data_IF_795960049578
#
_entry.id   IF_795960049578
#
_cell.length_a   1.000
_cell.length_b   1.000
_cell.length_c   1.000
_cell.angle_alpha   90.00
_cell.angle_beta   90.00
_cell.angle_gamma   90.00
#
_symmetry.space_group_name_H-M   'P 1'
#
loop_
_entity.id
_entity.type
_entity.pdbx_description
1 polymer ?
#
# COMPACT_ATOMS: atom_id res chain seq x y z
N UNK A 1 10.41 -3.20 -12.47
CA UNK A 1 11.71 -2.56 -12.15
C UNK A 1 11.59 -0.93 -11.74
N UNK A 2 9.77 -0.26 -12.29
CA UNK A 2 10.03 1.49 -11.75
C UNK A 2 10.08 1.90 -10.10
N UNK A 3 9.31 0.93 -9.41
CA UNK A 3 9.25 1.34 -8.44
C UNK A 3 10.60 0.97 -7.38
N UNK A 4 11.50 0.62 -7.68
CA UNK A 4 13.29 0.24 -7.44
C UNK A 4 13.86 1.75 -7.30
N UNK A 5 13.75 2.31 -8.50
CA UNK A 5 14.46 3.84 -8.69
C UNK A 5 14.25 4.84 -7.09
N UNK A 6 13.06 5.39 -6.95
CA UNK A 6 12.90 6.03 -6.15
C UNK A 6 13.14 5.35 -4.58
N UNK A 7 13.10 4.25 -4.33
CA UNK A 7 13.76 3.62 -3.46
C UNK A 7 15.32 4.21 -3.14
N UNK A 8 15.95 3.76 -4.32
CA UNK A 8 17.69 3.86 -4.35
C UNK A 8 17.80 5.55 -4.23
N UNK A 9 16.91 6.10 -4.79
CA UNK A 9 17.20 7.51 -4.49
C UNK A 9 16.95 8.09 -3.44
N UNK A 10 16.00 8.06 -2.46
CA UNK A 10 15.76 8.01 -1.39
C UNK A 10 16.77 7.90 -0.26
N UNK A 11 17.18 6.29 -0.82
CA UNK A 11 18.69 5.65 0.08
C UNK A 11 19.62 6.64 0.03
N UNK A 12 20.06 7.03 -1.36
CA UNK A 12 20.86 7.92 -1.58
C UNK A 12 20.67 9.30 -0.93
N UNK A 13 20.07 9.83 -1.18
CA UNK A 13 19.80 11.33 -0.21
C UNK A 13 20.03 10.95 1.52
N UNK A 14 19.54 10.09 1.68
CA UNK A 14 19.36 9.67 3.08
C UNK A 14 21.34 9.44 3.70
N UNK A 15 21.76 8.81 2.94
CA UNK A 15 23.47 8.62 2.99
C UNK A 15 24.09 10.04 3.18
N UNK A 16 24.17 11.09 2.05
CA UNK A 16 24.47 11.63 1.71
C UNK A 16 24.58 12.93 3.42
N UNK A 17 23.15 12.84 3.30
CA UNK A 17 22.59 13.86 4.72
C UNK A 17 23.29 13.20 5.85
N UNK A 18 23.12 11.97 5.98
CA UNK A 18 23.79 11.07 7.40
C UNK A 18 25.45 11.44 7.58
N UNK A 19 26.16 11.27 6.14
CA UNK A 19 27.44 11.91 5.67
C UNK A 19 27.58 12.95 6.32
N UNK A 20 26.85 13.94 5.64
CA UNK A 20 26.66 15.78 6.28
C UNK A 20 26.65 15.95 7.47
N UNK A 21 25.54 15.08 8.75
CA UNK A 21 25.21 15.02 9.86
C UNK A 21 24.29 15.75 9.52
N UNK A 22 23.38 16.08 8.27
CA UNK A 22 22.60 17.07 8.25
C UNK A 22 21.11 16.54 8.71
N UNK A 23 20.76 16.99 9.90
CA UNK A 23 19.58 16.30 10.75
C UNK A 23 18.21 16.61 10.45
N UNK A 24 17.71 17.63 9.71
CA UNK A 24 16.65 17.87 8.89
C UNK A 24 16.74 17.52 7.25
N UNK A 25 18.08 17.40 6.76
CA UNK A 25 18.01 16.27 5.68
C UNK A 25 17.70 14.71 5.69
N UNK A 26 18.30 14.14 7.10
CA UNK A 26 18.33 13.27 7.32
C UNK A 26 16.60 12.58 7.33
N UNK A 27 15.70 13.76 8.28
CA UNK A 27 14.45 13.66 8.75
C UNK A 27 13.40 13.32 7.43
N UNK A 28 13.68 14.57 6.53
CA UNK A 28 13.49 14.68 5.31
C UNK A 28 13.29 13.33 4.57
N UNK A 29 14.85 12.78 4.11
CA UNK A 29 14.94 11.33 3.27
C UNK A 29 14.33 10.34 4.34
N UNK A 30 14.24 10.29 5.31
CA UNK A 30 13.55 9.26 6.04
C UNK A 30 12.17 8.93 5.67
N UNK A 31 11.37 9.98 5.36
CA UNK A 31 10.51 10.28 5.10
C UNK A 31 9.88 10.18 3.65
N UNK A 32 10.90 10.30 2.75
CA UNK A 32 10.86 9.92 1.56
C UNK A 32 10.86 8.95 1.37
N UNK A 33 12.05 8.08 2.10
CA UNK A 33 12.31 6.82 2.23
C UNK A 33 10.86 6.20 2.67
N UNK A 34 9.99 5.95 3.14
CA UNK A 34 9.31 5.53 3.93
C UNK A 34 8.15 5.43 3.34
N UNK A 35 7.89 6.74 2.37
CA UNK A 35 6.33 6.92 1.41
C UNK A 35 6.65 5.94 -0.02
N UNK A 36 7.76 6.06 -0.56
CA UNK A 36 8.80 4.89 -1.96
C UNK A 36 8.46 3.73 -1.34
N UNK A 37 8.68 3.19 0.10
CA UNK A 37 8.25 1.64 0.06
C UNK A 37 6.83 1.39 0.41
N UNK A 38 6.16 2.30 0.62
CA UNK A 38 4.40 2.31 1.19
C UNK A 38 4.18 2.23 -0.07
N UNK A 39 4.45 2.99 -1.50
CA UNK A 39 4.01 3.08 -2.36
C UNK A 39 3.98 1.72 -3.00
N UNK A 40 5.55 1.26 -3.32
CA UNK A 40 5.73 0.23 -4.06
C UNK A 40 4.88 -1.06 -3.40
N UNK A 41 5.12 -1.03 -1.58
CA UNK A 41 3.88 -2.22 -1.34
C UNK A 41 2.68 -2.44 -1.31
N UNK A 42 2.18 -1.42 -1.57
CA UNK A 42 0.26 -1.24 -2.34
C UNK A 42 0.71 -1.69 -3.88
N UNK A 43 1.88 -1.44 -4.44
CA UNK A 43 1.61 -1.34 -5.99
C UNK A 43 1.75 -3.07 -6.04
N UNK A 44 2.58 -3.41 -5.42
CA UNK A 44 2.76 -4.99 -5.18
C UNK A 44 1.27 -5.89 -4.69
N UNK A 45 0.78 -5.20 -3.72
CA UNK A 45 -0.81 -6.12 -3.22
C UNK A 45 -1.71 -5.36 -4.33
N UNK A 46 -1.43 -4.73 -5.47
CA UNK A 46 -2.56 -4.14 -6.33
C UNK A 46 -2.24 -5.04 -7.76
N UNK A 47 -1.34 -5.49 -8.22
CA UNK A 47 -0.26 -6.07 -8.84
C UNK A 47 -0.64 -7.70 -8.43
N UNK A 48 -0.87 -7.87 -7.28
CA UNK A 48 -1.62 -9.22 -6.96
C UNK A 48 -2.82 -9.26 -7.00
N UNK A 49 -3.33 -8.41 -6.98
CA UNK A 49 -4.83 -8.55 -6.82
C UNK A 49 -5.65 -8.44 -8.50
N UNK A 50 -5.17 -7.73 -9.25
CA UNK A 50 -4.73 -7.59 -10.60
C UNK A 50 -4.46 -9.47 -11.29
N UNK A 51 -3.55 -9.89 -10.80
CA UNK A 51 -2.96 -11.50 -11.71
C UNK A 51 -3.89 -12.56 -10.87
N UNK A 52 -4.75 -11.92 -9.76
CA UNK A 52 -5.75 -12.93 -8.99
C UNK A 52 -7.18 -13.03 -9.72
N UNK A 53 -7.37 -11.66 -10.38
CA UNK A 53 -8.80 -11.48 -11.62
C UNK A 53 -8.82 -12.03 -13.23
N UNK A 54 -7.87 -12.64 -13.79
CA UNK A 54 -7.73 -13.37 -14.90
C UNK A 54 -8.00 -15.14 -15.15
N UNK A 55 -9.43 -15.30 -14.53
CA UNK A 55 -9.74 -16.31 -14.93
C UNK A 55 -10.88 -16.03 -16.17
N UNK A 56 -10.61 -16.67 -17.35
CA UNK A 56 -11.50 -16.53 -18.48
C UNK A 56 -12.38 -17.17 -18.28
N UNK A 57 -13.44 -16.75 -18.59
CA UNK A 57 -14.75 -17.49 -18.58
C UNK A 57 -15.60 -16.42 -18.31
N UNK A 58 -16.82 -15.69 -19.25
CA UNK A 58 -17.51 -15.16 -19.04
C UNK A 58 -18.47 -14.85 -19.79
N UNK A 59 -18.59 -15.80 -20.81
CA UNK A 59 -19.65 -15.55 -21.64
C UNK A 59 -21.36 -15.38 -20.70
N UNK A 60 -21.80 -14.65 -21.24
CA UNK A 60 -22.78 -14.27 -20.00
C UNK A 60 -23.65 -13.11 -20.55
N UNK A 61 -23.42 -12.10 -21.41
CA UNK A 61 -24.95 -11.12 -21.77
C UNK A 61 -26.07 -11.56 -21.69
N UNK A 62 -26.51 -11.47 -20.49
CA UNK A 62 -28.01 -11.42 -20.12
C UNK A 62 -28.54 -11.31 -18.84
N UNK A 63 -28.97 -9.71 -18.63
CA UNK A 63 -30.15 -9.42 -17.93
C UNK A 63 -30.28 -9.12 -16.45
N UNK A 64 -30.36 -8.23 -16.01
CA UNK A 64 -30.57 -7.72 -14.11
C UNK A 64 -32.25 -7.70 -13.99
N UNK A 65 -32.58 -7.78 -12.55
CA UNK A 65 -32.01 -7.25 -11.41
C UNK A 65 -32.82 -7.99 -10.25
N UNK A 66 -32.56 -8.88 -9.05
CA UNK A 66 -32.94 -8.88 -8.11
C UNK A 66 -31.86 -9.60 -7.29
N UNK A 67 -31.55 -8.87 -5.75
CA UNK A 67 -32.52 -8.19 -4.87
C UNK A 67 -31.44 -8.23 -3.43
N UNK A 68 -31.85 -7.36 -2.64
CA UNK A 68 -30.90 -7.09 -1.32
C UNK A 68 -29.96 -6.17 -1.27
N UNK A 69 -29.20 -5.47 -1.17
CA UNK A 69 -28.02 -4.73 0.18
C UNK A 69 -28.97 -4.53 1.15
N UNK A 70 -28.35 -4.50 2.49
CA UNK A 70 -27.24 -3.26 2.83
C UNK A 70 -25.78 -3.62 3.65
N UNK A 71 -24.86 -3.53 3.05
CA UNK A 71 -24.01 -2.01 4.02
C UNK A 71 -23.31 -2.99 5.68
N UNK A 72 -22.45 -2.54 5.69
CA UNK A 72 -21.54 -2.52 6.83
C UNK A 72 -20.69 -3.73 7.25
N UNK A 73 -19.23 -3.91 7.11
CA UNK A 73 -18.67 -2.66 8.30
C UNK A 73 -19.01 -4.09 9.73
N UNK A 74 -18.59 -5.43 9.33
CA UNK A 74 -17.52 -6.02 10.46
C UNK A 74 -16.20 -5.64 10.68
N UNK A 75 -15.83 -4.35 11.28
CA UNK A 75 -15.34 -4.17 11.75
C UNK A 75 -14.97 -5.03 13.27
N UNK A 76 -14.03 -5.82 12.97
CA UNK A 76 -13.74 -6.60 14.11
C UNK A 76 -13.54 -6.02 15.45
N UNK A 77 -14.25 -5.88 16.26
CA UNK A 77 -14.88 -5.04 18.05
C UNK A 77 -13.16 -6.38 18.17
N UNK A 78 -12.22 -5.12 18.87
CA UNK A 78 -11.26 -5.30 19.18
C UNK A 78 -11.86 -5.39 21.15
N UNK A 79 -11.80 -6.50 21.49
CA UNK A 79 -12.69 -6.41 23.06
C UNK A 79 -10.95 -6.42 23.88
N UNK A 80 -10.74 -4.94 24.20
CA UNK A 80 -10.12 -4.14 24.94
C UNK A 80 -10.58 -4.86 26.64
N UNK A 81 -10.25 -5.40 27.12
CA UNK A 81 -10.29 -6.22 28.57
C UNK A 81 -9.47 -4.73 29.26
N UNK A 82 -10.41 -3.69 29.78
CA UNK A 82 -10.33 -3.16 31.20
C UNK A 82 -9.11 -3.66 32.43
N UNK A 83 -8.04 -3.34 32.28
CA UNK A 83 -6.88 -3.16 33.26
C UNK A 83 -7.48 -2.50 34.62
N UNK A 84 -8.15 -3.14 35.82
CA UNK A 84 -8.16 -2.67 36.77
C UNK A 84 -7.28 -2.86 37.82
#
# INVERSE_FOLDING_TARGET
ADKKAPIEAALGKLKEAHKAQDIPAIDNAMNELNTAFQAASQDMYNAANAQAGAQPGADGAQQPPHGDSPSDDNVTDVDFEEVK
#
